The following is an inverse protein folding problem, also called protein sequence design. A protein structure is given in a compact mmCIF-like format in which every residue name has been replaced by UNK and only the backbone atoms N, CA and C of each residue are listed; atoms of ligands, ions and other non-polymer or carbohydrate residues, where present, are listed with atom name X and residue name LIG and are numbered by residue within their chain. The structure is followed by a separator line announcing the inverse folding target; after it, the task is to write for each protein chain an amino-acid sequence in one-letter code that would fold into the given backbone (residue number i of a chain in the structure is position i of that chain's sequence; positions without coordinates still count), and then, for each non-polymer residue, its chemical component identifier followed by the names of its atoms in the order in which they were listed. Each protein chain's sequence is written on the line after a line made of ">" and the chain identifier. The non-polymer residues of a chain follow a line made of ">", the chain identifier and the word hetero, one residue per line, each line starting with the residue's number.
data_IF_038965198436
#
_entry.id   IF_038965198436
#
_cell.length_a   1.000
_cell.length_b   1.000
_cell.length_c   1.000
_cell.angle_alpha   90.00
_cell.angle_beta   90.00
_cell.angle_gamma   90.00
#
_symmetry.space_group_name_H-M   'P 1'
#
loop_
_entity.id
_entity.type
_entity.pdbx_description
1 polymer ?
#
# COMPACT_ATOMS: atom_id res chain seq x y z
N UNK A 1 -2.26 9.48 -7.90
CA UNK A 1 -2.58 8.28 -6.07
C UNK A 1 -3.74 7.19 -6.05
N UNK A 2 -3.43 6.53 -5.94
CA UNK A 2 -4.48 5.20 -5.85
C UNK A 2 -5.16 5.31 -4.78
N UNK A 3 -6.09 4.82 -5.30
CA UNK A 3 -7.35 4.73 -3.70
C UNK A 3 -7.92 3.47 -4.23
N UNK A 4 -8.41 2.73 -3.24
CA UNK A 4 -9.46 1.64 -2.39
C UNK A 4 -9.80 1.33 -3.78
N UNK A 5 -10.84 2.64 -4.14
CA UNK A 5 -12.37 2.30 -5.39
C UNK A 5 -10.96 1.90 -6.55
N UNK A 6 -9.95 2.66 -7.11
CA UNK A 6 -9.27 2.56 -8.17
C UNK A 6 -8.82 1.01 -8.43
N UNK A 7 -8.07 0.76 -6.92
CA UNK A 7 -7.49 -0.82 -7.31
C UNK A 7 -8.65 -1.60 -7.26
N UNK A 8 -9.47 -1.44 -6.63
CA UNK A 8 -10.96 -2.64 -6.69
C UNK A 8 -11.35 -2.95 -8.39
N UNK A 9 -11.65 -1.36 -9.20
CA UNK A 9 -12.00 -1.33 -10.26
C UNK A 9 -11.51 -1.71 -11.47
N UNK A 10 -9.78 -1.84 -11.20
CA UNK A 10 -8.63 -2.49 -11.88
C UNK A 10 -9.10 -3.90 -12.27
N UNK A 11 -9.29 -4.21 -11.29
CA UNK A 11 -9.55 -5.69 -10.51
C UNK A 11 -11.30 -6.08 -11.31
N UNK A 12 -11.87 -5.50 -11.41
CA UNK A 12 -13.43 -5.73 -12.14
C UNK A 12 -13.90 -6.89 -10.34
N UNK A 13 -13.44 -6.07 -9.52
CA UNK A 13 -14.15 -6.03 -8.32
C UNK A 13 -15.44 -5.50 -7.55
N UNK A 14 -16.42 -6.19 -7.19
CA UNK A 14 -17.53 -5.83 -6.22
C UNK A 14 -17.06 -4.65 -5.25
N UNK A 15 -17.92 -4.19 -4.64
CA UNK A 15 -17.82 -3.22 -3.51
C UNK A 15 -18.21 -4.42 -2.23
N UNK A 16 -19.07 -5.78 -2.37
CA UNK A 16 -19.59 -6.60 -1.57
C UNK A 16 -18.44 -8.00 -1.50
N UNK A 17 -17.48 -8.41 -2.64
CA UNK A 17 -16.76 -9.33 -2.56
C UNK A 17 -15.39 -8.89 -1.97
N UNK A 18 -15.11 -6.75 -1.50
CA UNK A 18 -14.16 -6.70 -1.23
C UNK A 18 -14.59 -6.60 0.11
N UNK A 19 -15.92 -6.50 0.51
CA UNK A 19 -16.02 -6.33 2.05
C UNK A 19 -16.36 -8.10 2.73
N UNK A 20 -16.67 -9.25 1.91
CA UNK A 20 -16.52 -10.39 2.25
C UNK A 20 -15.09 -10.71 2.98
N UNK A 21 -13.77 -9.73 2.15
CA UNK A 21 -12.61 -10.24 2.05
C UNK A 21 -12.48 -10.40 3.74
N UNK A 22 -13.60 -8.91 4.42
CA UNK A 22 -12.88 -8.52 5.35
C UNK A 22 -13.87 -8.96 6.83
N UNK A 23 -14.95 -9.57 6.32
CA UNK A 23 -16.17 -10.21 6.74
C UNK A 23 -17.30 -8.79 7.43
N UNK A 24 -16.89 -7.73 6.22
CA UNK A 24 -18.11 -6.34 6.28
C UNK A 24 -18.95 -6.43 5.22
N UNK A 25 -19.64 -5.49 4.83
CA UNK A 25 -20.77 -4.72 3.98
C UNK A 25 -20.57 -4.43 2.96
N UNK A 26 -21.15 -4.54 1.62
CA UNK A 26 -20.80 -3.20 0.65
C UNK A 26 -21.29 -2.03 1.14
N UNK A 27 -21.71 -1.32 2.20
CA UNK A 27 -21.99 -0.09 2.96
C UNK A 27 -20.93 0.37 3.53
N UNK A 28 -20.04 -0.64 4.52
CA UNK A 28 -18.81 -0.43 4.80
C UNK A 28 -17.50 0.37 3.98
N UNK A 29 -17.52 -0.80 2.78
CA UNK A 29 -16.88 -0.58 1.71
C UNK A 29 -16.69 0.77 0.93
N UNK A 30 -18.04 1.07 0.78
CA UNK A 30 -18.35 2.24 0.13
C UNK A 30 -18.07 3.63 1.14
N UNK A 31 -18.17 3.56 2.00
CA UNK A 31 -18.06 4.78 3.51
C UNK A 31 -16.25 4.48 3.14
N UNK A 32 -15.71 3.44 3.43
CA UNK A 32 -13.79 3.38 3.28
C UNK A 32 -13.59 3.98 1.14
N UNK A 33 -14.36 3.99 0.60
CA UNK A 33 -14.21 4.36 -0.87
C UNK A 33 -14.20 5.94 -0.56
N UNK A 34 -15.26 6.58 0.02
CA UNK A 34 -15.32 7.93 -0.04
C UNK A 34 -14.26 8.47 1.56
N UNK A 35 -13.85 7.86 1.86
CA UNK A 35 -13.05 8.34 2.87
C UNK A 35 -13.76 8.94 4.56
N UNK A 36 -15.30 8.22 4.50
CA UNK A 36 -15.99 8.53 5.67
C UNK A 36 -15.08 7.78 6.93
N UNK A 37 -14.90 6.61 6.25
CA UNK A 37 -14.32 5.67 7.11
C UNK A 37 -13.05 5.23 6.65
N UNK A 38 -11.59 5.13 8.04
CA UNK A 38 -10.56 4.61 7.63
C UNK A 38 -10.34 3.09 8.52
N UNK A 39 -10.29 1.82 7.53
CA UNK A 39 -10.49 0.38 8.25
C UNK A 39 -9.00 0.39 9.38
N UNK A 40 -9.50 0.20 10.59
CA UNK A 40 -8.32 -0.18 10.92
C UNK A 40 -6.97 -1.15 10.71
N UNK A 41 -6.18 -1.30 11.54
CA UNK A 41 -4.81 -1.71 10.44
C UNK A 41 -5.13 -3.12 9.96
N UNK A 42 -5.67 -4.18 10.81
CA UNK A 42 -6.02 -5.41 10.20
C UNK A 42 -6.91 -5.48 9.16
N UNK A 43 -7.75 -4.36 9.39
CA UNK A 43 -8.68 -4.70 7.62
C UNK A 43 -8.23 -4.61 6.49
N UNK A 44 -7.67 -2.96 7.07
CA UNK A 44 -6.58 -2.14 6.21
C UNK A 44 -5.69 -3.48 5.37
N UNK A 45 -4.75 -3.92 5.62
CA UNK A 45 -3.55 -5.08 5.92
C UNK A 45 -4.13 -5.92 4.78
N UNK A 46 -5.34 -6.41 5.20
CA UNK A 46 -5.98 -7.94 4.69
C UNK A 46 -6.62 -8.01 3.26
N UNK A 47 -6.90 -5.63 3.42
CA UNK A 47 -7.84 -5.57 1.93
C UNK A 47 -6.37 -5.66 1.09
N UNK A 48 -4.96 -4.98 1.69
CA UNK A 48 -4.20 -4.40 0.42
C UNK A 48 -3.40 -5.85 0.28
N UNK A 49 -3.66 -7.02 1.35
CA UNK A 49 -2.91 -8.47 0.58
C UNK A 49 -3.99 -8.84 -0.53
N UNK A 50 -5.15 -8.81 -0.51
CA UNK A 50 -5.86 -9.38 -1.44
C UNK A 50 -6.00 -8.48 -3.02
N UNK A 51 -5.86 -7.31 -2.14
CA UNK A 51 -5.47 -6.45 -3.88
C UNK A 51 -3.96 -6.53 -3.94
N UNK A 52 -3.13 -7.44 -3.70
CA UNK A 52 -1.57 -7.42 -3.86
C UNK A 52 -0.78 -6.38 -4.07
N UNK A 53 -1.18 -4.99 -3.25
CA UNK A 53 -0.45 -4.11 -3.24
C UNK A 53 0.08 -3.52 -1.38
N UNK A 54 0.64 -2.64 -1.56
CA UNK A 54 1.11 -2.51 -0.35
C UNK A 54 0.02 -1.38 0.46
N UNK A 55 -0.08 -1.86 1.95
CA UNK A 55 -0.97 -1.10 2.41
C UNK A 55 -1.08 0.41 2.33
N UNK A 56 -0.43 0.91 2.61
CA UNK A 56 0.26 2.28 2.42
C UNK A 56 -0.52 2.71 0.54
N UNK A 57 -0.41 2.06 -0.19
CA UNK A 57 -0.60 2.68 -1.37
C UNK A 57 -2.65 2.97 -1.24
N UNK A 58 -3.00 2.38 -0.66
CA UNK A 58 -4.40 2.58 -0.34
C UNK A 58 -4.98 3.51 0.63
N UNK A 59 -4.20 2.95 1.61
CA UNK A 59 -4.44 4.05 3.05
C UNK A 59 -2.76 4.28 3.28
N UNK A 60 -2.80 6.07 2.68
CA UNK A 60 -1.63 6.45 3.05
C UNK A 60 -1.20 6.63 4.64
N UNK A 61 -2.67 6.61 5.23
CA UNK A 61 -2.35 7.27 6.71
C UNK A 61 -1.32 5.82 7.65
N UNK A 62 -1.44 4.63 6.75
CA UNK A 62 -0.45 3.64 7.19
C UNK A 62 0.61 3.54 6.96
N UNK A 63 1.72 4.64 6.17
CA UNK A 63 3.01 4.68 5.58
C UNK A 63 3.59 4.62 6.69
N UNK A 64 4.40 3.80 6.97
CA UNK A 64 5.70 3.52 8.25
C UNK A 64 6.31 4.53 8.25
N UNK A 65 6.30 5.18 9.19
CA UNK A 65 7.12 6.19 10.13
C UNK A 65 8.25 6.07 10.27
N UNK A 66 9.19 4.58 10.92
CA UNK A 66 10.04 3.59 10.73
C UNK A 66 10.67 3.85 9.79
N UNK A 67 12.38 4.17 9.47
CA UNK A 67 13.21 4.43 8.86
C UNK A 67 13.03 3.16 8.01
N UNK A 68 12.82 3.76 6.13
CA UNK A 68 12.14 3.28 5.18
C UNK A 68 13.17 1.77 4.97
N UNK A 69 11.79 1.13 4.18
CA UNK A 69 12.66 -0.29 3.94
C UNK A 69 14.20 0.20 3.11
N UNK A 70 14.93 -0.92 3.49
CA UNK A 70 16.27 -0.56 3.20
C UNK A 70 16.52 -0.90 1.64
N UNK A 71 17.77 -0.76 0.99
CA UNK A 71 17.97 -0.56 -0.57
C UNK A 71 17.55 -2.19 -0.50
N UNK A 72 17.63 -3.65 -0.46
CA UNK A 72 17.77 -4.78 -0.22
C UNK A 72 15.80 -5.06 -0.01
N UNK A 73 14.73 -4.39 0.72
CA UNK A 73 13.71 -4.46 0.40
C UNK A 73 13.34 -4.20 -1.14
N UNK A 74 13.91 -2.74 -1.09
CA UNK A 74 12.68 -1.90 -2.22
C UNK A 74 13.56 -2.36 -3.79
N UNK A 75 15.01 -3.33 -3.52
CA UNK A 75 15.11 -4.23 -4.84
C UNK A 75 13.99 -5.66 -5.51
N UNK A 76 14.01 -6.17 -3.87
CA UNK A 76 12.85 -7.01 -4.04
C UNK A 76 11.22 -6.66 -4.22
N UNK A 77 11.36 -5.71 -3.74
CA UNK A 77 9.85 -5.12 -4.43
C UNK A 77 9.72 -4.48 -6.09
N UNK A 78 11.08 -4.59 -6.46
CA UNK A 78 11.48 -3.95 -7.88
C UNK A 78 11.40 -5.05 -8.58
N UNK A 79 12.06 -6.35 -8.37
CA UNK A 79 12.09 -7.49 -8.57
C UNK A 79 10.65 -8.16 -8.80
N UNK A 80 9.81 -7.91 -7.89
CA UNK A 80 8.29 -8.51 -7.57
C UNK A 80 7.41 -7.55 -9.05
N UNK A 81 8.29 -6.64 -9.76
CA UNK A 81 7.28 -5.84 -10.57
C UNK A 81 6.64 -4.72 -9.85
N UNK A 82 6.36 -4.08 -8.65
CA UNK A 82 5.88 -3.13 -7.84
C UNK A 82 6.52 -2.01 -8.66
N UNK A 83 5.66 -1.02 -8.78
CA UNK A 83 5.97 0.63 -9.00
C UNK A 83 6.99 1.22 -7.52
N UNK A 84 8.02 1.36 -7.57
CA UNK A 84 8.45 1.57 -6.50
C UNK A 84 9.18 3.05 -6.71
N UNK A 85 8.90 3.63 -7.94
CA UNK A 85 8.78 5.24 -8.31
C UNK A 85 8.36 6.22 -6.87
N UNK A 86 7.40 5.44 -6.47
CA UNK A 86 6.46 5.84 -5.33
C UNK A 86 7.99 6.25 -3.79
N UNK A 87 9.13 5.45 -4.00
CA UNK A 87 10.34 5.28 -3.18
C UNK A 87 11.19 6.20 -3.32
N UNK A 88 11.04 7.30 -5.13
CA UNK A 88 12.44 7.70 -5.38
C UNK A 88 12.95 8.80 -4.16
N UNK A 89 12.38 9.26 -3.76
CA UNK A 89 13.25 10.19 -2.42
C UNK A 89 13.82 9.03 -1.53
N UNK A 90 13.19 8.34 -1.02
CA UNK A 90 13.88 7.37 -0.47
C UNK A 90 15.13 6.30 -1.14
N UNK A 91 15.12 6.08 -2.00
CA UNK A 91 16.58 5.65 -2.85
C UNK A 91 17.38 6.10 -2.76
N UNK A 92 16.98 8.19 -3.26
CA UNK A 92 18.32 8.90 -3.11
C UNK A 92 18.92 9.03 -1.84
N UNK A 93 18.20 9.23 -0.59
CA UNK A 93 18.52 9.18 0.70
C UNK A 93 19.32 7.64 1.25
N UNK A 94 19.14 6.63 0.43
CA UNK A 94 19.48 5.30 0.87
C UNK A 94 20.82 5.67 -0.26
N UNK A 95 21.09 5.74 -1.39
CA UNK A 95 22.18 5.72 -2.24
C UNK A 95 23.24 6.54 -1.59
N UNK A 96 23.26 7.99 -0.67
CA UNK A 96 23.69 8.90 -0.49
C UNK A 96 24.47 7.78 1.11
N UNK A 97 23.72 7.53 1.81
CA UNK A 97 24.11 6.81 2.68
C UNK A 97 24.78 5.70 3.10
N UNK A 98 24.96 4.74 1.92
CA UNK A 98 25.92 3.73 1.45
C UNK A 98 27.06 4.62 0.92
N UNK A 99 26.91 5.70 0.32
CA UNK A 99 28.39 5.58 -0.22
C UNK A 99 29.23 6.62 0.45
N UNK A 100 28.63 6.95 1.69
CA UNK A 100 29.42 7.76 3.03
C UNK A 100 30.03 6.57 4.20
N UNK A 101 29.32 5.36 3.85
CA UNK A 101 29.80 4.35 4.81
C UNK A 101 30.48 3.22 4.79
N UNK A 102 31.24 3.56 3.18
CA UNK A 102 32.27 2.56 2.53
C UNK A 102 33.05 3.12 2.04
N UNK A 103 33.65 4.64 3.37
CA UNK A 103 34.80 5.31 3.10
C UNK A 103 35.72 4.88 4.38
#
# INVERSE_FOLDING_TARGET
>A
MGNLRDERIMRELSQRELGEVIGKDQKYISEVELGRIIPGFRNADTLARFLGVPVERIFPCFTRTSRFPGYKDLMYLYSLGYDIGVYEGAIRELTTKEAQNDG
#
